data_IF_576246137072
#
_entry.id   IF_576246137072
#
_cell.length_a   1.000
_cell.length_b   1.000
_cell.length_c   1.000
_cell.angle_alpha   90.00
_cell.angle_beta   90.00
_cell.angle_gamma   90.00
#
_symmetry.space_group_name_H-M   'P 1'
#
loop_
_entity.id
_entity.type
_entity.pdbx_description
1 polymer ?
#
# COMPACT_ATOMS: atom_id res chain seq x y z
N UNK A 1 -4.59 1.96 24.47
CA UNK A 1 -2.66 2.22 24.57
C UNK A 1 -2.92 3.02 23.40
N UNK A 2 -2.62 4.12 23.46
CA UNK A 2 -2.69 5.38 22.29
C UNK A 2 -1.31 4.98 21.69
N UNK A 3 -1.80 4.77 20.12
CA UNK A 3 -0.49 5.00 19.35
C UNK A 3 0.01 6.34 19.38
N UNK A 4 1.36 6.00 19.66
CA UNK A 4 2.15 7.56 19.53
C UNK A 4 3.16 7.53 18.49
N UNK A 5 1.87 8.31 17.46
CA UNK A 5 2.81 8.74 16.15
C UNK A 5 3.85 9.70 16.20
N UNK A 6 4.11 10.59 16.96
CA UNK A 6 5.73 10.93 17.50
C UNK A 6 6.31 10.11 17.62
N UNK A 7 6.81 8.81 18.04
CA UNK A 7 7.87 7.91 17.89
C UNK A 7 7.82 7.25 16.48
N UNK A 8 6.69 7.34 15.68
CA UNK A 8 6.82 6.43 14.50
C UNK A 8 7.35 7.36 13.22
N UNK A 9 7.12 8.40 12.83
CA UNK A 9 7.44 9.45 12.08
C UNK A 9 8.50 10.40 12.78
N UNK A 10 9.81 10.65 12.43
CA UNK A 10 10.82 11.34 12.79
C UNK A 10 10.56 13.15 12.37
N UNK A 11 10.96 13.72 13.56
CA UNK A 11 10.85 15.26 13.23
C UNK A 11 11.44 15.72 11.93
N UNK A 12 12.68 15.26 11.37
CA UNK A 12 12.92 15.63 9.62
C UNK A 12 13.18 14.27 9.68
N UNK A 13 13.27 14.59 7.99
CA UNK A 13 14.26 13.23 7.39
C UNK A 13 15.18 14.20 7.13
N UNK A 14 16.24 13.61 6.38
CA UNK A 14 17.81 13.41 5.83
C UNK A 14 17.41 13.67 4.37
N UNK A 15 18.34 15.01 4.16
CA UNK A 15 18.26 15.45 2.45
C UNK A 15 19.36 14.54 1.69
N UNK A 16 18.79 14.40 0.28
CA UNK A 16 20.18 13.99 -0.59
C UNK A 16 20.86 15.09 -0.89
N UNK A 17 22.27 14.66 -1.24
CA UNK A 17 23.32 15.72 -2.30
C UNK A 17 22.60 16.30 -2.84
N UNK A 18 23.02 17.97 -2.76
CA UNK A 18 22.36 18.72 -3.81
C UNK A 18 21.89 18.71 -5.75
N UNK A 19 22.91 17.23 -5.81
CA UNK A 19 22.86 17.58 -7.46
C UNK A 19 21.92 15.82 -7.58
N UNK A 20 21.22 15.50 -6.33
CA UNK A 20 20.38 14.24 -6.55
C UNK A 20 19.22 14.70 -6.06
N UNK A 21 17.96 13.81 -6.77
CA UNK A 21 16.68 14.18 -6.29
C UNK A 21 16.04 13.45 -5.45
N UNK A 22 15.32 14.01 -4.73
CA UNK A 22 14.32 13.75 -3.89
C UNK A 22 13.40 14.12 -3.30
N UNK A 23 12.62 13.85 -2.41
CA UNK A 23 11.18 13.86 -2.29
C UNK A 23 10.76 16.02 -2.01
N UNK A 24 10.07 16.46 -2.29
CA UNK A 24 9.56 18.11 -2.10
C UNK A 24 9.21 18.03 -0.75
N UNK A 25 10.49 18.33 0.03
CA UNK A 25 10.30 18.64 1.65
C UNK A 25 8.59 19.17 2.20
N UNK A 26 8.67 20.59 1.22
CA UNK A 26 7.26 21.28 1.67
C UNK A 26 5.81 20.35 1.90
N UNK A 27 5.92 19.71 1.04
CA UNK A 27 4.86 18.80 0.55
C UNK A 27 4.76 17.27 1.48
N UNK A 28 6.43 16.82 2.12
CA UNK A 28 5.83 15.61 2.46
C UNK A 28 5.94 16.61 4.03
N UNK A 29 6.85 17.20 4.18
CA UNK A 29 6.16 18.28 6.14
C UNK A 29 4.63 18.62 5.64
N UNK A 30 3.92 19.07 4.54
CA UNK A 30 2.67 19.30 4.99
C UNK A 30 1.61 18.16 4.88
N UNK A 31 1.67 16.80 4.07
CA UNK A 31 1.32 15.86 4.19
C UNK A 31 1.44 15.22 5.47
N UNK A 32 2.37 15.21 6.14
CA UNK A 32 2.79 14.72 7.82
C UNK A 32 1.85 15.28 8.72
N UNK A 33 2.04 16.62 8.68
CA UNK A 33 1.17 17.56 9.21
C UNK A 33 -0.51 17.47 9.64
N UNK A 34 -1.03 17.24 8.69
CA UNK A 34 -2.34 16.80 8.31
C UNK A 34 -2.36 15.51 8.60
N UNK A 35 -1.63 14.27 8.72
CA UNK A 35 -1.95 12.97 8.73
C UNK A 35 -1.79 12.74 9.97
N UNK A 36 -1.07 13.48 11.40
CA UNK A 36 -0.62 13.76 12.47
C UNK A 36 -1.81 14.11 13.14
N UNK A 37 -3.01 15.06 12.14
CA UNK A 37 -4.01 16.00 12.83
C UNK A 37 -5.21 14.98 13.07
N UNK A 38 -5.56 14.32 11.39
CA UNK A 38 -6.53 12.86 11.47
C UNK A 38 -5.78 12.33 12.35
N UNK A 39 -4.99 11.85 12.80
CA UNK A 39 -4.80 10.77 14.08
C UNK A 39 -5.17 10.93 15.04
N UNK A 40 -4.87 12.42 15.71
CA UNK A 40 -5.05 12.65 16.98
C UNK A 40 -6.83 13.56 17.40
N UNK A 41 -6.96 14.00 16.17
CA UNK A 41 -8.48 14.31 15.91
C UNK A 41 -9.35 13.45 15.32
N UNK A 42 -9.69 12.45 14.95
CA UNK A 42 -10.73 11.88 14.34
C UNK A 42 -12.18 12.33 14.10
N UNK A 43 -12.70 13.26 15.11
CA UNK A 43 -14.11 13.32 15.07
C UNK A 43 -13.87 14.72 14.67
N UNK A 44 -14.16 15.17 13.51
CA UNK A 44 -14.36 16.37 13.06
C UNK A 44 -13.58 17.45 11.89
N UNK A 45 -12.54 16.44 11.96
CA UNK A 45 -11.43 16.78 10.48
C UNK A 45 -12.36 16.91 9.43
N UNK A 46 -12.31 18.08 8.65
CA UNK A 46 -12.85 18.37 7.39
C UNK A 46 -12.26 17.37 5.98
N UNK A 47 -10.64 17.26 6.61
CA UNK A 47 -9.70 16.60 5.57
C UNK A 47 -9.02 15.08 6.71
N UNK A 48 -9.96 14.21 6.65
CA UNK A 48 -9.53 12.89 7.37
C UNK A 48 -8.27 12.43 6.33
N UNK A 49 -7.22 12.07 6.97
CA UNK A 49 -6.32 11.14 6.05
C UNK A 49 -6.55 9.57 6.68
N UNK A 50 -6.90 9.07 5.46
CA UNK A 50 -7.33 7.19 5.57
C UNK A 50 -6.15 6.27 5.54
N UNK A 51 -5.38 5.32 5.60
CA UNK A 51 -4.83 4.38 5.33
C UNK A 51 -4.55 4.76 3.45
N UNK A 52 -5.14 4.71 3.23
CA UNK A 52 -5.31 4.32 1.62
C UNK A 52 -4.68 5.99 1.24
N UNK A 53 -5.15 7.11 1.85
CA UNK A 53 -4.18 8.66 1.45
C UNK A 53 -3.34 8.62 1.72
N UNK A 54 -2.26 7.72 2.35
CA UNK A 54 -1.11 7.29 2.73
C UNK A 54 -0.47 6.90 1.73
N UNK A 55 -0.99 5.74 1.37
CA UNK A 55 -0.03 5.04 0.32
C UNK A 55 -0.79 5.57 -1.20
N UNK A 56 -1.09 6.14 -1.26
CA UNK A 56 -1.76 7.03 -3.10
C UNK A 56 -0.67 8.14 -2.99
N UNK A 57 -0.42 8.85 -1.69
CA UNK A 57 0.32 9.83 -2.34
C UNK A 57 1.58 10.06 -2.86
N UNK A 58 1.62 10.76 -3.38
CA UNK A 58 2.68 11.02 -4.19
C UNK A 58 3.42 12.71 -3.79
N UNK A 59 5.21 12.62 -3.91
CA UNK A 59 5.39 14.04 -3.84
C UNK A 59 6.02 14.23 -5.27
N UNK A 60 6.24 15.36 -5.47
CA UNK A 60 7.25 16.02 -6.45
C UNK A 60 8.74 15.41 -6.35
N UNK A 61 9.00 15.26 -7.43
CA UNK A 61 10.89 14.93 -7.08
C UNK A 61 11.74 16.77 -7.31
N UNK A 62 12.82 17.23 -6.23
CA UNK A 62 12.92 18.22 -6.29
C UNK A 62 14.33 17.96 -6.00
N UNK A 63 15.37 18.94 -6.80
CA UNK A 63 17.12 18.70 -6.04
C UNK A 63 17.40 18.75 -4.69
N UNK A 64 18.07 18.14 -3.78
CA UNK A 64 18.31 18.15 -2.70
C UNK A 64 17.22 18.26 -1.89
N UNK A 65 16.17 17.46 -2.34
CA UNK A 65 14.78 17.29 -1.33
C UNK A 65 15.20 16.56 0.06
N UNK A 66 14.26 15.51 0.37
CA UNK A 66 14.21 14.82 1.22
C UNK A 66 14.65 13.12 0.70
N UNK A 67 15.66 12.40 1.04
CA UNK A 67 15.66 11.25 1.18
C UNK A 67 14.69 10.11 0.48
N UNK A 68 14.05 9.92 -0.62
CA UNK A 68 12.90 9.42 -0.86
C UNK A 68 12.88 7.94 0.42
N UNK A 69 13.99 6.78 0.09
CA UNK A 69 13.81 5.67 0.75
C UNK A 69 13.43 5.96 2.26
N UNK A 70 13.83 7.02 3.03
CA UNK A 70 13.41 7.58 4.36
C UNK A 70 12.49 8.37 4.73
N UNK A 71 11.86 8.89 3.44
CA UNK A 71 10.07 9.30 3.51
C UNK A 71 9.09 7.76 3.36
N UNK A 72 9.72 7.24 2.29
CA UNK A 72 8.68 5.81 2.11
C UNK A 72 8.80 5.32 3.21
N UNK A 73 9.67 4.36 3.80
CA UNK A 73 9.50 3.91 4.89
C UNK A 73 8.76 4.45 6.55
N UNK A 74 8.92 5.58 6.53
CA UNK A 74 7.95 6.58 7.22
C UNK A 74 6.37 6.71 6.82
N UNK A 75 6.18 6.72 5.94
CA UNK A 75 4.36 6.63 5.24
C UNK A 75 4.06 5.11 5.22
N UNK A 76 4.99 4.07 4.99
CA UNK A 76 5.00 2.79 5.49
C UNK A 76 4.30 2.40 6.78
N UNK A 77 4.90 2.91 8.22
CA UNK A 77 5.08 2.96 9.24
C UNK A 77 3.85 3.83 9.48
N UNK A 78 3.29 4.87 9.00
CA UNK A 78 2.07 5.80 8.93
C UNK A 78 0.85 4.88 8.74
N UNK A 79 0.92 4.62 7.33
CA UNK A 79 -0.05 3.48 6.47
C UNK A 79 -0.49 2.49 7.56
N UNK A 80 0.47 1.94 8.41
CA UNK A 80 0.14 0.67 9.08
C UNK A 80 -0.36 1.09 10.59
N UNK A 81 0.22 2.18 11.00
CA UNK A 81 -1.10 2.96 11.90
C UNK A 81 -2.10 3.45 12.02
N UNK A 82 -2.22 3.96 10.78
CA UNK A 82 -4.17 3.94 10.76
C UNK A 82 -4.64 3.29 10.02
N UNK A 83 -4.15 1.63 9.27
CA UNK A 83 -4.80 0.86 8.85
C UNK A 83 -5.30 0.10 10.33
N UNK A 84 -4.36 -0.06 11.65
CA UNK A 84 -4.68 -0.73 13.15
C UNK A 84 -5.80 0.35 13.77
N UNK A 85 -5.91 1.63 13.34
CA UNK A 85 -6.57 2.27 14.02
C UNK A 85 -8.30 1.59 13.18
N UNK A 86 -8.21 1.98 12.26
CA UNK A 86 -9.49 2.15 11.51
C UNK A 86 -10.32 0.94 11.82
N UNK A 87 -9.36 -0.37 11.53
CA UNK A 87 -10.18 -1.65 12.36
C UNK A 87 -10.38 -1.28 13.48
N UNK A 88 -10.11 -0.95 14.59
CA UNK A 88 -9.76 -0.62 15.93
C UNK A 88 -11.42 0.64 16.48
N UNK A 89 -11.42 1.38 15.20
CA UNK A 89 -12.53 1.78 15.20
C UNK A 89 -13.84 1.56 14.96
N UNK A 90 -13.60 0.23 13.61
CA UNK A 90 -14.35 -0.33 12.90
C UNK A 90 -15.01 -1.28 14.32
N UNK A 91 -14.36 -2.00 14.75
CA UNK A 91 -14.14 -3.27 15.80
C UNK A 91 -15.40 -2.33 16.69
N UNK A 92 -15.02 -0.91 16.88
CA UNK A 92 -15.77 -0.20 18.34
C UNK A 92 -16.96 -0.04 18.16
N UNK A 93 -17.38 0.81 16.47
CA UNK A 93 -18.26 1.40 16.19
C UNK A 93 -19.26 -0.02 15.97
N UNK A 94 -19.02 -1.09 15.00
CA UNK A 94 -19.95 -2.18 14.83
C UNK A 94 -19.69 -3.38 14.91
N UNK A 95 -18.88 -4.03 16.02
CA UNK A 95 -18.57 -4.88 16.30
C UNK A 95 -16.87 -5.71 15.85
N UNK A 96 -16.75 -6.41 16.19
CA UNK A 96 -15.77 -7.73 15.50
C UNK A 96 -15.98 -8.27 15.02
N UNK A 97 -17.45 -9.19 14.86
CA UNK A 97 -18.41 -9.98 13.66
C UNK A 97 -18.25 -9.04 12.63
N UNK A 98 -18.69 -7.68 12.56
CA UNK A 98 -18.66 -6.83 11.16
C UNK A 98 -17.61 -6.94 10.13
N UNK A 99 -16.71 -6.56 11.43
CA UNK A 99 -14.85 -6.86 10.91
C UNK A 99 -14.54 -7.73 10.24
N UNK A 100 -15.02 -8.99 10.97
CA UNK A 100 -14.45 -10.88 10.51
C UNK A 100 -15.27 -10.47 8.88
N UNK A 101 -16.35 -9.86 8.90
CA UNK A 101 -17.32 -10.32 7.82
C UNK A 101 -16.99 -9.65 6.52
N UNK A 102 -16.02 -8.40 6.58
CA UNK A 102 -15.71 -7.13 5.60
C UNK A 102 -14.31 -7.83 5.12
N UNK A 103 -13.13 -8.53 6.33
CA UNK A 103 -12.35 -9.13 5.79
C UNK A 103 -12.62 -10.61 5.31
N UNK A 104 -12.99 -11.26 5.42
CA UNK A 104 -13.44 -12.42 4.96
C UNK A 104 -13.95 -12.33 3.23
N UNK A 105 -14.94 -11.19 3.63
CA UNK A 105 -14.98 -11.07 1.83
C UNK A 105 -14.60 -9.98 1.05
N UNK A 106 -13.35 -9.47 1.26
CA UNK A 106 -11.96 -9.30 1.37
C UNK A 106 -11.32 -10.19 0.40
N UNK A 107 -10.69 -10.99 1.73
CA UNK A 107 -10.33 -12.20 1.21
C UNK A 107 -10.89 -12.90 0.13
N UNK A 108 -11.93 -13.24 0.33
CA UNK A 108 -12.77 -14.05 -0.44
C UNK A 108 -12.47 -13.78 -2.11
N UNK A 109 -12.55 -12.49 -2.42
CA UNK A 109 -12.85 -11.79 -3.31
C UNK A 109 -11.03 -12.03 -4.01
N UNK A 110 -10.49 -11.73 -3.26
CA UNK A 110 -8.78 -11.82 -3.80
C UNK A 110 -8.48 -13.23 -4.20
N UNK A 111 -8.85 -14.25 -3.06
CA UNK A 111 -8.57 -15.43 -3.36
C UNK A 111 -8.93 -15.73 -4.65
N UNK A 112 -10.51 -15.20 -4.89
CA UNK A 112 -11.23 -15.83 -6.54
C UNK A 112 -10.37 -15.32 -7.84
N UNK A 113 -9.43 -14.41 -7.42
CA UNK A 113 -7.97 -14.30 -8.80
C UNK A 113 -7.23 -15.14 -8.52
N UNK A 114 -6.78 -14.93 -7.75
CA UNK A 114 -5.31 -15.97 -6.97
C UNK A 114 -5.69 -17.23 -8.00
N UNK A 115 -6.95 -17.88 -7.37
CA UNK A 115 -7.17 -19.13 -8.34
C UNK A 115 -7.59 -19.35 -9.44
N UNK A 116 -7.21 -18.33 -10.26
CA UNK A 116 -7.32 -18.48 -11.99
C UNK A 116 -5.87 -19.30 -12.29
N UNK A 117 -6.22 -19.69 -13.44
CA UNK A 117 -4.90 -20.28 -13.90
C UNK A 117 -4.06 -18.82 -14.40
N UNK A 118 -2.45 -19.22 -14.27
CA UNK A 118 -1.29 -18.59 -14.45
C UNK A 118 -1.36 -18.45 -16.10
N UNK A 119 -1.41 -16.71 -16.24
CA UNK A 119 -1.38 -15.84 -17.11
C UNK A 119 -3.08 -15.65 -17.37
N UNK A 120 -3.93 -15.76 -16.49
CA UNK A 120 -5.28 -15.45 -16.44
C UNK A 120 -5.84 -14.73 -15.68
N UNK A 121 -4.75 -14.59 -14.44
CA UNK A 121 -5.38 -14.01 -13.04
C UNK A 121 -5.75 -12.14 -13.69
N UNK A 122 -5.06 -11.76 -14.17
CA UNK A 122 -5.23 -9.95 -14.59
C UNK A 122 -5.91 -10.00 -16.01
N UNK A 123 -6.31 -9.27 -16.58
CA UNK A 123 -6.25 -8.51 -18.05
C UNK A 123 -5.06 -7.94 -18.21
N UNK A 124 -5.00 -8.47 -20.25
CA UNK A 124 -4.49 -7.80 -21.08
C UNK A 124 -4.73 -6.47 -21.10
N UNK A 125 -3.83 -5.62 -21.48
CA UNK A 125 -4.29 -4.24 -21.62
C UNK A 125 -4.48 -4.15 -22.94
N UNK A 126 -6.23 -3.07 -23.43
CA UNK A 126 -6.73 -2.90 -24.32
C UNK A 126 -5.78 -2.05 -25.54
N UNK A 127 -4.51 -1.94 -25.58
CA UNK A 127 -3.62 -1.05 -26.65
C UNK A 127 -2.46 -2.02 -26.87
N UNK A 128 -2.02 -2.49 -27.81
CA UNK A 128 -0.61 -3.58 -28.04
C UNK A 128 0.40 -2.74 -27.89
N UNK A 129 0.34 -1.18 -27.84
CA UNK A 129 2.05 -0.23 -27.64
C UNK A 129 2.02 0.21 -26.14
N UNK A 130 1.10 0.06 -25.30
CA UNK A 130 1.11 0.13 -24.09
C UNK A 130 1.89 -0.59 -22.78
N UNK A 131 2.85 -0.01 -22.30
CA UNK A 131 3.06 -0.76 -21.19
C UNK A 131 2.24 -1.72 -20.40
N UNK A 132 3.01 -2.66 -19.91
CA UNK A 132 2.70 -3.80 -19.09
C UNK A 132 3.31 -4.26 -18.44
N UNK A 133 3.15 -5.19 -17.09
CA UNK A 133 3.81 -6.16 -16.27
C UNK A 133 4.25 -7.16 -17.22
N UNK A 134 5.29 -8.20 -17.09
CA UNK A 134 5.51 -9.60 -17.19
C UNK A 134 4.98 -10.14 -16.51
N UNK A 135 4.03 -11.31 -16.87
CA UNK A 135 2.73 -12.79 -16.57
C UNK A 135 4.05 -13.37 -15.52
N UNK A 136 5.10 -14.06 -16.01
CA UNK A 136 5.55 -14.89 -14.80
C UNK A 136 5.70 -14.06 -13.50
N UNK A 137 6.48 -13.19 -13.55
CA UNK A 137 6.84 -12.12 -12.21
C UNK A 137 5.48 -11.72 -11.65
N UNK A 138 4.47 -11.70 -12.17
CA UNK A 138 3.33 -11.56 -11.05
C UNK A 138 3.01 -12.45 -10.66
N UNK A 139 2.31 -13.16 -11.24
CA UNK A 139 2.09 -14.99 -11.16
C UNK A 139 2.85 -15.65 -10.65
N UNK A 140 4.53 -15.42 -9.98
CA UNK A 140 4.97 -15.87 -9.58
C UNK A 140 4.64 -15.31 -7.85
N UNK A 141 4.88 -13.33 -8.03
CA UNK A 141 4.06 -13.20 -6.39
C UNK A 141 2.72 -13.64 -6.09
N UNK A 142 1.85 -13.70 -7.04
CA UNK A 142 0.56 -14.39 -6.77
C UNK A 142 0.66 -15.85 -6.17
N UNK A 143 1.63 -16.18 -6.34
CA UNK A 143 1.98 -18.19 -6.26
C UNK A 143 2.53 -17.54 -4.63
N UNK A 144 3.61 -16.63 -3.74
CA UNK A 144 3.67 -16.37 -2.80
C UNK A 144 2.23 -15.66 -2.00
N UNK A 145 1.61 -15.04 -2.49
CA UNK A 145 0.48 -14.64 -1.83
C UNK A 145 -0.88 -16.17 -1.43
N UNK A 146 -0.72 -17.20 -2.16
CA UNK A 146 -1.62 -18.21 -2.15
C UNK A 146 -0.84 -18.77 -1.08
N UNK A 147 0.58 -18.99 -1.33
CA UNK A 147 1.15 -19.91 0.11
C UNK A 147 1.37 -18.79 1.58
N UNK A 148 0.75 -17.84 1.41
CA UNK A 148 0.71 -16.99 3.13
C UNK A 148 -0.67 -17.05 3.16
N UNK A 149 -1.73 -16.82 2.51
CA UNK A 149 -3.46 -16.78 2.86
C UNK A 149 -3.53 -18.31 3.38
N UNK A 150 -3.32 -19.48 2.54
CA UNK A 150 -4.18 -20.45 2.62
C UNK A 150 -3.01 -22.07 3.00
N UNK A 151 -1.56 -21.57 3.14
CA UNK A 151 -0.17 -22.67 3.76
C UNK A 151 0.25 -22.26 4.87
N UNK A 152 -0.35 -21.24 5.53
CA UNK A 152 0.76 -20.33 6.55
C UNK A 152 2.07 -20.17 6.44
N UNK A 153 2.72 -19.73 5.12
CA UNK A 153 3.53 -19.29 5.13
C UNK A 153 4.13 -18.21 4.77
N UNK A 154 4.75 -17.54 5.47
CA UNK A 154 5.47 -16.48 6.37
C UNK A 154 5.67 -15.23 4.69
N UNK A 155 5.13 -14.41 4.50
CA UNK A 155 5.24 -14.20 3.71
C UNK A 155 5.05 -11.53 4.49
N UNK A 156 6.25 -11.00 4.12
CA UNK A 156 6.14 -9.72 4.52
C UNK A 156 5.16 -8.85 3.77
N UNK A 157 4.64 -7.81 4.09
CA UNK A 157 3.82 -6.76 3.77
C UNK A 157 4.80 -6.22 2.84
N UNK A 158 6.18 -5.75 3.38
CA UNK A 158 7.23 -4.97 2.42
C UNK A 158 7.62 -5.69 1.32
N UNK A 159 7.12 -7.15 0.95
CA UNK A 159 7.63 -8.22 -0.34
C UNK A 159 7.19 -7.48 -1.21
N UNK A 160 5.19 -7.25 -0.67
CA UNK A 160 4.52 -7.04 -1.63
C UNK A 160 4.44 -5.42 -2.18
N UNK A 161 4.52 -4.39 -1.17
CA UNK A 161 4.79 -2.94 -1.28
C UNK A 161 5.73 -2.76 -2.18
N UNK A 162 7.46 -3.73 -2.34
CA UNK A 162 8.04 -3.38 -3.13
C UNK A 162 8.38 -4.20 -3.97
N UNK A 163 7.35 -4.68 -4.50
CA UNK A 163 7.21 -5.87 -5.44
C UNK A 163 7.72 -5.06 -6.95
N UNK A 164 8.37 -5.88 -7.75
CA UNK A 164 8.70 -4.66 -8.93
C UNK A 164 8.71 -5.70 -10.20
N UNK A 165 7.82 -5.69 -11.28
CA UNK A 165 7.96 -6.19 -12.45
C UNK A 165 9.17 -6.33 -13.61
N UNK A 166 9.21 -6.94 -14.14
CA UNK A 166 9.61 -6.81 -15.63
C UNK A 166 8.78 -6.10 -16.50
N UNK A 167 9.04 -4.91 -17.28
CA UNK A 167 8.03 -4.41 -18.60
C UNK A 167 8.27 -6.00 -19.65
N UNK A 168 6.72 -5.97 -19.94
CA UNK A 168 6.46 -6.02 -21.07
C UNK A 168 5.64 -5.54 -22.08
N UNK A 169 5.20 -5.66 -23.15
CA UNK A 169 4.45 -4.76 -23.63
C UNK A 169 2.84 -5.47 -24.60
N UNK A 170 1.90 -4.54 -24.74
CA UNK A 170 0.59 -5.13 -24.89
C UNK A 170 0.13 -6.12 -24.34
N UNK A 171 -0.48 -6.89 -24.89
CA UNK A 171 -0.91 -8.21 -24.66
C UNK A 171 -0.48 -9.48 -24.35
N UNK A 172 0.98 -8.96 -24.38
CA UNK A 172 2.43 -9.90 -23.85
C UNK A 172 2.33 -10.08 -22.13
N UNK A 173 1.97 -8.68 -21.41
CA UNK A 173 1.87 -9.08 -19.83
C UNK A 173 0.60 -8.59 -19.51
N UNK A 174 0.28 -8.17 -18.43
CA UNK A 174 -0.72 -7.77 -17.67
C UNK A 174 -0.86 -6.60 -17.44
N UNK A 175 -1.83 -6.04 -17.44
CA UNK A 175 -2.70 -4.28 -17.34
C UNK A 175 -1.84 -3.97 -16.15
N UNK A 176 -1.27 -2.83 -16.07
CA UNK A 176 0.13 -2.51 -14.91
C UNK A 176 -1.51 -1.88 -13.71
N UNK A 177 -2.20 -1.18 -14.16
CA UNK A 177 -3.30 -0.39 -13.40
C UNK A 177 -4.29 -1.19 -12.46
N UNK A 178 -4.53 -2.34 -13.25
CA UNK A 178 -5.11 -4.24 -12.39
C UNK A 178 -4.53 -4.51 -11.79
N UNK A 179 -3.43 -4.69 -11.71
CA UNK A 179 -2.69 -5.61 -11.07
C UNK A 179 -1.75 -4.74 -9.91
N UNK A 180 -1.66 -3.71 -9.98
CA UNK A 180 -1.23 -2.35 -8.82
C UNK A 180 -2.60 -2.13 -7.97
N UNK A 181 -3.77 -2.24 -8.79
CA UNK A 181 -4.77 -1.75 -7.87
C UNK A 181 -5.21 -3.36 -6.76
N UNK A 182 -4.77 -4.58 -7.69
CA UNK A 182 -4.80 -5.84 -6.35
C UNK A 182 -3.93 -5.69 -5.66
N UNK A 183 -2.52 -5.52 -6.01
CA UNK A 183 -1.82 -5.65 -4.73
C UNK A 183 -1.82 -4.70 -3.81
N UNK A 184 -2.83 -3.49 -3.92
CA UNK A 184 -3.08 -2.04 -3.10
C UNK A 184 -4.25 -3.09 -2.04
N UNK A 185 -5.23 -3.94 -2.75
CA UNK A 185 -6.35 -4.79 -1.75
C UNK A 185 -5.59 -6.05 -1.23
N UNK A 186 -4.67 -6.56 -1.61
CA UNK A 186 -4.08 -7.40 -0.84
C UNK A 186 -2.75 -7.10 0.59
N UNK A 187 -2.13 -5.18 0.20
CA UNK A 187 -1.49 -4.69 1.34
C UNK A 187 -2.44 -4.68 2.96
N UNK A 188 -3.63 -3.73 2.07
CA UNK A 188 -4.99 -3.48 3.16
C UNK A 188 -5.34 -5.18 3.82
N UNK A 189 -5.51 -6.19 3.14
CA UNK A 189 -5.75 -7.24 3.65
C UNK A 189 -4.57 -7.69 4.98
N UNK A 190 -3.36 -7.93 4.45
CA UNK A 190 -2.35 -7.77 5.32
C UNK A 190 -2.15 -7.39 6.53
N UNK A 191 -2.20 -5.83 6.24
CA UNK A 191 -2.13 -4.54 7.56
C UNK A 191 -3.52 -4.40 8.17
N UNK A 192 -4.65 -5.73 7.91
CA UNK A 192 -5.83 -5.66 8.87
C UNK A 192 -5.76 -7.38 9.54
N UNK A 193 -4.85 -8.15 9.31
CA UNK A 193 -4.48 -9.38 9.81
C UNK A 193 -3.42 -9.79 10.49
N UNK A 194 -2.61 -8.92 10.12
CA UNK A 194 -1.24 -8.87 11.13
C UNK A 194 -0.97 -7.99 12.31
#
# INVERSE_FOLDING_TARGET
MTLDIRRQIPATFDRVERSKYGYNAKQVDAFLSRARTSFENPVGAADQVASTDVRDVAFDPVKGGYDANSVDAALDRLEDAFARRERDDLISQQGEEAWLRQIGKLSGILRGRLHRPDGERFRRPAKKKVRSYNVQDVDALCAELIGYLEHDQPLSVDTVRRAVFRAAKGDEGYDEAQVDAFLDRVVELMAAID
#
